data_IF_207534280427
#
_entry.id   IF_207534280427
#
_cell.length_a   1.000
_cell.length_b   1.000
_cell.length_c   1.000
_cell.angle_alpha   90.00
_cell.angle_beta   90.00
_cell.angle_gamma   90.00
#
_symmetry.space_group_name_H-M   'P 1'
#
loop_
_entity.id
_entity.type
_entity.pdbx_description
1 polymer ?
#
# COMPACT_ATOMS: atom_id res chain seq x y z
N UNK A 1 -7.87 36.49 20.18
CA UNK A 1 -7.07 36.26 19.02
C UNK A 1 -7.01 34.98 18.07
N UNK A 2 -7.39 34.92 16.90
CA UNK A 2 -8.34 33.77 16.17
C UNK A 2 -7.13 32.75 15.58
N UNK A 3 -6.83 31.90 16.06
CA UNK A 3 -5.85 30.54 15.31
C UNK A 3 -6.31 30.58 13.79
N UNK A 4 -5.77 30.68 13.22
CA UNK A 4 -5.99 30.35 11.65
C UNK A 4 -5.23 29.08 11.29
N UNK A 5 -5.35 27.93 11.55
CA UNK A 5 -4.80 26.14 10.99
C UNK A 5 -4.05 26.58 9.81
N UNK A 6 -2.99 26.43 9.43
CA UNK A 6 -2.38 26.33 8.23
C UNK A 6 -2.63 25.13 6.97
N UNK A 7 -3.52 25.80 6.50
CA UNK A 7 -3.98 25.17 5.16
C UNK A 7 -2.95 24.66 4.15
N UNK A 8 -2.59 22.95 4.24
CA UNK A 8 -1.63 22.50 3.58
C UNK A 8 -1.72 22.88 1.42
N UNK A 9 -1.03 23.26 1.43
CA UNK A 9 -1.00 23.83 0.30
C UNK A 9 -0.81 22.40 -1.25
N UNK A 10 -2.11 21.70 -1.34
CA UNK A 10 -1.52 20.76 -2.47
C UNK A 10 -0.79 20.96 -3.73
N UNK A 11 0.34 20.49 -4.24
CA UNK A 11 1.41 20.87 -5.26
C UNK A 11 0.47 20.90 -6.32
N UNK A 12 0.16 21.76 -7.06
CA UNK A 12 -0.18 22.66 -8.61
C UNK A 12 0.70 22.64 -9.44
N UNK A 13 0.94 21.24 -9.91
CA UNK A 13 2.24 21.16 -10.49
C UNK A 13 1.44 20.88 -12.39
N UNK A 14 2.03 20.92 -13.18
CA UNK A 14 1.10 20.44 -14.59
C UNK A 14 1.67 19.00 -14.74
N UNK A 15 0.11 19.07 -14.85
CA UNK A 15 -0.14 17.31 -15.54
C UNK A 15 0.70 17.24 -16.63
N UNK A 16 1.55 16.79 -17.09
CA UNK A 16 2.07 15.92 -17.61
C UNK A 16 1.67 14.50 -18.26
N UNK A 17 0.61 14.46 -19.00
CA UNK A 17 -0.43 13.40 -19.83
C UNK A 17 0.60 12.66 -20.42
N UNK A 18 1.75 12.60 -19.81
CA UNK A 18 2.66 10.87 -20.52
C UNK A 18 2.39 9.86 -19.29
N UNK A 19 1.46 9.08 -20.18
CA UNK A 19 1.16 7.87 -19.51
C UNK A 19 2.31 7.48 -18.60
N UNK A 20 3.09 7.14 -17.86
CA UNK A 20 3.93 6.49 -17.14
C UNK A 20 3.92 5.17 -17.36
N UNK A 21 4.26 4.56 -19.11
CA UNK A 21 3.96 2.79 -19.70
C UNK A 21 4.72 2.70 -18.68
N UNK A 22 4.02 1.93 -17.78
CA UNK A 22 5.01 0.32 -17.60
C UNK A 22 6.44 0.81 -16.83
N UNK A 23 7.17 1.27 -16.73
CA UNK A 23 8.04 1.51 -15.79
C UNK A 23 7.67 1.16 -14.70
N UNK A 24 8.84 -0.20 -14.06
CA UNK A 24 8.91 -0.49 -12.99
C UNK A 24 7.83 -1.35 -12.48
N UNK A 25 7.14 -2.52 -13.30
CA UNK A 25 6.47 -3.82 -13.18
C UNK A 25 7.32 -4.61 -13.44
N UNK A 26 8.25 -5.86 -12.58
CA UNK A 26 9.50 -6.32 -13.13
C UNK A 26 8.83 -7.64 -14.09
N UNK A 27 7.54 -7.99 -13.47
CA UNK A 27 6.79 -8.84 -14.02
C UNK A 27 6.05 -8.95 -15.50
N UNK A 28 6.36 -7.36 -16.39
CA UNK A 28 6.25 -6.89 -17.03
C UNK A 28 6.70 -7.02 -18.40
N UNK A 29 6.11 -8.00 -19.12
CA UNK A 29 6.78 -8.45 -20.25
C UNK A 29 6.54 -8.25 -21.67
N UNK A 30 7.36 -8.10 -22.75
CA UNK A 30 7.10 -8.07 -24.48
C UNK A 30 6.10 -8.70 -25.00
N UNK A 31 5.34 -10.25 -24.57
CA UNK A 31 4.04 -10.39 -24.75
C UNK A 31 3.17 -9.75 -24.47
N UNK A 32 3.07 -9.16 -22.92
CA UNK A 32 1.94 -8.13 -22.42
C UNK A 32 2.08 -7.19 -23.16
N UNK A 33 3.07 -6.03 -23.65
CA UNK A 33 3.21 -5.24 -24.39
C UNK A 33 2.13 -5.06 -25.39
N UNK A 34 2.83 -6.71 -26.09
CA UNK A 34 2.12 -6.81 -27.77
C UNK A 34 0.46 -6.43 -27.37
N UNK A 35 -0.12 -7.48 -26.23
CA UNK A 35 -1.44 -7.46 -26.31
C UNK A 35 -2.22 -6.20 -26.07
N UNK A 36 -1.54 -5.51 -24.71
CA UNK A 36 -1.75 -4.23 -24.33
C UNK A 36 -2.08 -3.11 -25.79
N UNK A 37 -0.64 -3.34 -27.18
CA UNK A 37 -1.15 -2.40 -27.91
C UNK A 37 -2.52 -3.01 -29.05
N UNK A 38 -2.65 -4.47 -29.08
CA UNK A 38 -3.49 -4.88 -29.74
C UNK A 38 -5.08 -4.05 -28.90
N UNK A 39 -5.07 -4.45 -27.10
CA UNK A 39 -6.32 -4.33 -26.83
C UNK A 39 -6.58 -2.71 -27.07
N UNK A 40 -5.72 -1.88 -26.91
CA UNK A 40 -5.37 -0.05 -27.48
C UNK A 40 -6.19 0.27 -28.75
N UNK A 41 -5.74 -0.85 -29.91
CA UNK A 41 -6.27 -0.48 -31.16
C UNK A 41 -7.62 -1.26 -31.41
N UNK A 42 -7.85 -2.17 -30.78
CA UNK A 42 -9.27 -2.65 -30.89
C UNK A 42 -10.28 -2.07 -30.12
N UNK A 43 -9.99 -1.26 -28.66
CA UNK A 43 -10.46 -0.33 -28.29
C UNK A 43 -10.91 0.66 -29.14
N UNK A 44 -10.09 1.66 -29.64
CA UNK A 44 -10.37 2.56 -30.87
C UNK A 44 -10.94 2.36 -31.94
N UNK A 45 -10.75 1.02 -32.71
CA UNK A 45 -12.10 0.81 -33.37
C UNK A 45 -13.06 0.56 -33.19
N UNK A 46 -13.52 -0.09 -31.82
CA UNK A 46 -14.86 0.00 -31.59
C UNK A 46 -15.38 1.21 -31.33
N UNK A 47 -14.90 2.36 -30.53
CA UNK A 47 -15.16 3.74 -30.32
C UNK A 47 -15.25 4.30 -31.29
N UNK A 48 -14.83 4.39 -32.42
CA UNK A 48 -14.95 4.89 -33.78
C UNK A 48 -15.90 4.74 -34.87
N UNK A 49 -16.76 3.39 -33.99
CA UNK A 49 -17.95 2.77 -35.19
C UNK A 49 -19.21 3.29 -34.30
N UNK A 50 -19.82 3.95 -34.86
CA UNK A 50 -20.98 4.87 -34.23
C UNK A 50 -22.39 4.13 -34.95
N UNK A 51 -21.75 4.29 -36.30
CA UNK A 51 -23.75 4.06 -37.08
C UNK A 51 -23.98 2.81 -37.66
N UNK A 52 -23.31 1.66 -37.18
CA UNK A 52 -23.78 0.44 -37.63
C UNK A 52 -23.52 -0.50 -36.36
N UNK A 53 -25.03 -0.85 -35.87
CA UNK A 53 -25.06 -1.71 -34.34
C UNK A 53 -24.47 -3.22 -34.78
N UNK A 54 -24.67 -4.02 -35.81
CA UNK A 54 -23.96 -5.15 -35.79
C UNK A 54 -22.48 -5.21 -36.29
N UNK A 55 -21.65 -4.47 -36.81
CA UNK A 55 -20.89 -4.32 -36.70
C UNK A 55 -19.98 -3.65 -35.14
N UNK A 56 -20.49 -2.71 -34.46
CA UNK A 56 -20.28 -2.01 -33.62
C UNK A 56 -19.91 -3.21 -32.11
N UNK A 57 -21.35 -4.72 -32.13
CA UNK A 57 -21.39 -5.51 -31.35
C UNK A 57 -20.53 -6.35 -31.36
N UNK A 58 -19.75 -6.57 -32.92
CA UNK A 58 -18.96 -7.08 -33.49
C UNK A 58 -17.47 -7.55 -32.82
N UNK A 59 -17.69 -5.78 -32.94
CA UNK A 59 -16.22 -4.98 -32.45
C UNK A 59 -15.76 -4.74 -31.04
N UNK A 60 -17.30 -4.67 -30.10
CA UNK A 60 -17.23 -4.84 -28.79
C UNK A 60 -16.50 -6.04 -28.67
N UNK A 61 -17.30 -7.27 -29.17
CA UNK A 61 -16.73 -8.57 -29.20
C UNK A 61 -15.30 -8.79 -29.28
N UNK A 62 -14.79 -8.20 -29.91
CA UNK A 62 -13.27 -8.19 -30.53
C UNK A 62 -12.63 -7.68 -29.74
N UNK A 63 -12.70 -6.39 -29.01
CA UNK A 63 -12.29 -5.86 -27.90
C UNK A 63 -12.01 -6.78 -26.46
N UNK A 64 -13.57 -7.47 -26.08
CA UNK A 64 -13.46 -8.11 -25.04
C UNK A 64 -12.77 -9.06 -24.86
N UNK A 65 -12.56 -9.63 -26.10
CA UNK A 65 -11.86 -10.79 -26.32
C UNK A 65 -10.43 -10.74 -25.82
N UNK A 66 -9.59 -9.95 -26.80
CA UNK A 66 -8.33 -9.43 -26.94
C UNK A 66 -8.24 -8.76 -24.87
N UNK A 67 -9.31 -8.14 -24.76
CA UNK A 67 -8.86 -7.85 -23.14
C UNK A 67 -8.85 -9.16 -22.40
N UNK A 68 -9.78 -9.97 -21.99
CA UNK A 68 -9.34 -10.94 -21.27
C UNK A 68 -8.71 -11.76 -21.96
N UNK A 69 -7.80 -11.78 -22.74
CA UNK A 69 -6.52 -12.07 -23.00
C UNK A 69 -5.50 -11.64 -22.35
N UNK A 70 -5.88 -10.49 -22.54
CA UNK A 70 -4.59 -9.96 -21.62
C UNK A 70 -4.65 -9.97 -20.24
N UNK A 71 -5.90 -9.51 -19.89
CA UNK A 71 -6.33 -9.71 -18.60
C UNK A 71 -5.85 -11.20 -17.95
N UNK A 72 -5.88 -12.37 -18.72
CA UNK A 72 -5.45 -13.57 -18.23
C UNK A 72 -3.79 -13.47 -18.45
N UNK A 73 -3.14 -12.97 -19.30
CA UNK A 73 -1.89 -13.21 -19.12
C UNK A 73 -1.15 -12.15 -17.97
N UNK A 74 -1.59 -11.09 -17.59
CA UNK A 74 -1.12 -10.33 -16.97
C UNK A 74 -1.39 -10.35 -15.56
N UNK A 75 -2.31 -11.45 -15.02
CA UNK A 75 -2.84 -12.51 -13.95
C UNK A 75 -1.57 -13.38 -13.78
N UNK A 76 -1.30 -13.95 -14.61
CA UNK A 76 -0.55 -15.35 -14.92
C UNK A 76 1.27 -14.38 -14.44
N UNK A 77 1.57 -14.23 -15.35
CA UNK A 77 2.54 -13.56 -15.15
C UNK A 77 3.22 -12.40 -13.60
N UNK A 78 2.25 -12.02 -13.03
CA UNK A 78 2.44 -11.05 -11.91
C UNK A 78 2.17 -12.34 -11.13
N UNK A 79 1.72 -13.63 -10.94
CA UNK A 79 1.54 -14.54 -10.46
C UNK A 79 2.88 -15.39 -10.28
N UNK A 80 3.62 -15.42 -11.23
CA UNK A 80 4.61 -16.34 -11.90
C UNK A 80 5.66 -15.35 -11.49
N UNK A 81 5.62 -14.35 -11.06
CA UNK A 81 7.18 -13.02 -10.76
C UNK A 81 6.59 -13.31 -9.31
N UNK A 82 5.53 -13.20 -8.37
CA UNK A 82 5.34 -13.09 -7.00
C UNK A 82 5.63 -14.63 -6.41
N UNK A 83 6.03 -15.64 -7.13
CA UNK A 83 6.21 -16.69 -6.54
C UNK A 83 7.64 -17.15 -6.62
N UNK A 84 7.92 -16.71 -8.05
CA UNK A 84 9.71 -16.56 -7.80
C UNK A 84 10.16 -15.84 -6.67
N UNK A 85 9.67 -14.78 -6.60
CA UNK A 85 10.07 -14.03 -5.57
C UNK A 85 9.82 -14.48 -3.61
N UNK A 86 8.87 -15.06 -3.92
CA UNK A 86 8.65 -16.02 -2.61
C UNK A 86 9.71 -16.76 -2.44
N UNK A 87 10.20 -17.38 -3.84
CA UNK A 87 11.28 -18.91 -3.19
C UNK A 87 12.61 -18.56 -3.71
N UNK A 88 13.38 -17.35 -3.87
CA UNK A 88 13.96 -16.52 -3.71
C UNK A 88 14.19 -15.97 -1.77
N UNK A 89 13.20 -15.45 -1.18
CA UNK A 89 13.17 -15.34 -0.39
C UNK A 89 13.22 -16.89 1.31
N UNK A 90 12.54 -17.49 0.67
CA UNK A 90 12.89 -19.31 1.75
C UNK A 90 14.59 -19.19 1.32
N UNK A 91 14.87 -19.15 -0.03
CA UNK A 91 16.23 -19.44 -0.15
C UNK A 91 17.29 -18.41 0.77
N UNK A 92 16.94 -17.20 0.89
CA UNK A 92 17.66 -16.63 1.64
C UNK A 92 17.87 -16.40 3.23
N UNK A 93 16.24 -16.91 3.58
CA UNK A 93 16.34 -17.54 4.55
C UNK A 93 16.83 -18.42 5.02
N UNK A 94 16.55 -19.82 4.41
CA UNK A 94 18.08 -21.18 4.84
C UNK A 94 19.23 -20.83 4.82
N UNK A 95 19.85 -20.01 4.13
CA UNK A 95 20.80 -19.41 3.60
C UNK A 95 22.27 -19.27 4.58
N UNK A 96 21.24 -19.09 5.90
CA UNK A 96 22.00 -18.56 7.32
C UNK A 96 22.18 -17.02 7.17
N UNK A 97 22.22 -16.64 6.30
CA UNK A 97 21.95 -14.92 5.95
C UNK A 97 21.53 -14.33 6.43
N UNK A 98 20.72 -14.50 7.65
CA UNK A 98 19.77 -13.32 8.81
C UNK A 98 19.56 -12.23 8.41
N UNK A 99 20.89 -11.57 8.40
CA UNK A 99 21.74 -10.11 8.14
C UNK A 99 21.14 -9.72 6.55
N UNK A 100 20.84 -10.64 5.76
CA UNK A 100 20.94 -10.03 4.22
C UNK A 100 19.29 -10.38 3.82
N UNK A 101 18.63 -11.47 5.05
CA UNK A 101 17.22 -11.57 4.57
C UNK A 101 16.63 -10.76 5.30
N UNK A 102 16.69 -9.96 6.41
CA UNK A 102 16.46 -8.56 7.30
C UNK A 102 16.44 -7.46 6.82
N UNK A 103 17.56 -7.61 5.72
CA UNK A 103 17.84 -5.88 4.60
C UNK A 103 16.93 -6.10 3.22
N UNK A 104 17.03 -7.48 3.18
CA UNK A 104 15.40 -7.31 2.25
C UNK A 104 14.19 -7.19 2.52
N UNK A 105 13.94 -7.75 3.66
CA UNK A 105 12.43 -7.57 3.76
C UNK A 105 12.67 -5.91 4.63
N UNK A 106 13.52 -5.48 5.13
CA UNK A 106 13.77 -4.07 5.93
C UNK A 106 13.21 -2.98 4.63
N UNK A 107 13.86 -3.68 3.69
CA UNK A 107 13.55 -2.22 2.20
C UNK A 107 11.85 -2.47 2.14
N UNK A 108 11.12 -3.82 1.93
CA UNK A 108 9.91 -3.81 1.89
C UNK A 108 9.08 -2.97 3.29
N UNK A 109 9.44 -3.02 4.23
CA UNK A 109 8.45 -2.47 5.23
C UNK A 109 9.25 -1.01 5.32
N UNK A 110 8.95 -0.63 6.31
CA UNK A 110 8.39 1.11 6.95
C UNK A 110 9.74 1.46 6.88
N UNK A 111 11.03 0.92 7.08
CA UNK A 111 12.34 1.11 6.97
C UNK A 111 12.57 2.50 6.66
N UNK A 112 12.08 2.85 5.45
CA UNK A 112 12.60 4.39 4.93
C UNK A 112 11.20 5.08 5.84
N UNK A 113 10.20 5.12 6.17
CA UNK A 113 9.61 5.68 7.51
C UNK A 113 9.83 5.89 8.87
N UNK A 114 10.71 4.43 9.16
CA UNK A 114 11.74 4.89 10.41
C UNK A 114 12.77 5.74 10.87
N UNK A 115 12.39 6.87 9.77
CA UNK A 115 13.18 7.94 10.04
C UNK A 115 12.15 9.04 9.81
N UNK A 116 11.41 9.12 10.34
CA UNK A 116 10.40 9.70 11.58
C UNK A 116 10.81 10.12 12.73
N UNK A 117 10.92 10.51 13.26
CA UNK A 117 11.71 10.79 14.93
C UNK A 117 10.16 10.73 15.42
N UNK A 118 10.56 9.49 16.24
CA UNK A 118 9.35 8.60 17.23
C UNK A 118 8.78 10.47 18.38
N UNK A 119 7.86 10.35 18.08
CA UNK A 119 7.24 12.20 19.20
C UNK A 119 7.56 11.62 20.68
N UNK A 120 8.77 12.31 21.15
CA UNK A 120 9.61 12.05 22.54
C UNK A 120 9.41 13.43 23.05
N UNK A 121 8.18 13.54 23.45
CA UNK A 121 7.35 14.45 24.09
C UNK A 121 6.06 13.62 25.68
N UNK A 122 5.83 14.10 26.36
CA UNK A 122 4.93 13.58 27.47
C UNK A 122 4.84 15.20 28.12
N UNK A 123 3.42 15.06 28.31
CA UNK A 123 2.88 16.06 29.14
C UNK A 123 2.90 16.40 30.65
N UNK A 124 3.77 16.67 31.20
CA UNK A 124 4.10 17.15 32.44
C UNK A 124 2.57 18.03 33.28
N UNK A 125 2.91 18.40 34.90
CA UNK A 125 1.85 19.53 34.95
C UNK A 125 2.91 20.79 35.00
N UNK A 126 3.63 20.50 34.35
CA UNK A 126 4.73 22.09 34.50
C UNK A 126 3.88 22.42 32.47
N UNK A 127 3.72 21.62 31.91
CA UNK A 127 3.77 21.88 30.53
C UNK A 127 4.09 20.55 30.04
N UNK A 128 5.08 20.62 29.04
CA UNK A 128 5.25 19.59 28.02
C UNK A 128 6.93 19.44 28.36
N UNK A 129 7.81 18.20 28.41
CA UNK A 129 9.00 17.84 28.44
C UNK A 129 8.97 16.67 27.44
N UNK A 130 10.52 17.14 26.71
CA UNK A 130 11.26 16.08 25.89
C UNK A 130 12.51 15.41 26.74
N UNK A 131 12.57 16.23 27.99
CA UNK A 131 13.90 15.13 28.25
C UNK A 131 13.72 13.70 28.43
N UNK A 132 14.73 12.88 28.49
CA UNK A 132 14.87 11.41 28.29
C UNK A 132 14.36 10.87 29.38
N UNK A 133 14.57 10.97 30.21
CA UNK A 133 14.35 10.47 31.75
C UNK A 133 12.99 10.66 32.00
N UNK A 134 12.82 12.09 31.96
CA UNK A 134 11.24 11.76 32.26
C UNK A 134 10.12 11.97 31.13
N UNK A 135 10.35 11.32 29.51
CA UNK A 135 9.53 10.79 29.00
C UNK A 135 9.71 9.14 29.10
N UNK A 136 10.65 8.52 29.19
CA UNK A 136 10.41 6.90 29.82
C UNK A 136 9.98 6.92 30.74
N UNK A 137 10.30 7.01 31.78
CA UNK A 137 9.51 6.90 33.38
C UNK A 137 8.06 7.59 33.22
N UNK A 138 7.86 8.74 32.73
CA UNK A 138 6.26 8.54 32.49
C UNK A 138 5.37 7.63 31.23
N UNK A 139 5.97 6.97 30.45
CA UNK A 139 5.57 5.72 29.62
C UNK A 139 5.76 4.59 30.42
N UNK A 140 6.79 4.34 31.17
CA UNK A 140 6.98 2.97 31.78
C UNK A 140 5.62 3.40 32.78
N UNK A 141 5.33 4.45 33.73
CA UNK A 141 4.17 4.27 34.70
C UNK A 141 2.98 4.67 34.31
N UNK A 142 2.70 5.20 33.19
CA UNK A 142 1.22 4.70 32.17
C UNK A 142 1.11 3.76 31.96
N UNK A 143 2.04 2.84 31.56
CA UNK A 143 2.02 1.56 31.21
C UNK A 143 1.93 0.69 32.34
N UNK A 144 2.22 0.76 33.41
CA UNK A 144 2.05 0.01 34.54
C UNK A 144 0.55 0.67 35.02
N UNK A 145 0.49 1.14 35.11
CA UNK A 145 -1.43 1.66 35.47
C UNK A 145 -2.26 0.59 34.47
N UNK A 146 -1.91 0.24 33.19
CA UNK A 146 -2.64 -0.32 32.11
C UNK A 146 -3.34 -1.20 32.88
N UNK A 147 -2.14 -2.31 33.54
CA UNK A 147 -2.40 -3.53 34.02
C UNK A 147 -3.08 -3.20 35.81
N UNK A 148 -3.12 -2.59 36.35
CA UNK A 148 -3.16 -2.30 37.71
C UNK A 148 -3.58 -1.15 38.04
N UNK A 149 -4.87 -1.39 36.62
CA UNK A 149 -6.08 -0.39 37.35
C UNK A 149 -7.18 -0.74 38.60
N UNK A 150 -6.93 -0.28 39.89
CA UNK A 150 -7.00 -0.60 40.92
C UNK A 150 -9.09 -0.59 41.34
N UNK A 151 -9.48 -1.06 39.70
CA UNK A 151 -11.28 -1.24 39.92
C UNK A 151 -11.27 -2.53 39.34
N UNK A 152 -10.92 -3.55 39.43
CA UNK A 152 -11.49 -5.35 39.19
C UNK A 152 -12.80 -4.91 40.28
N UNK A 153 -13.33 -4.01 40.21
CA UNK A 153 -14.93 -4.51 40.71
C UNK A 153 -16.46 -3.39 40.01
N UNK A 154 -16.15 -3.43 39.05
CA UNK A 154 -16.70 -2.86 38.08
C UNK A 154 -17.01 -3.24 36.93
N UNK A 155 -17.02 -4.98 36.72
CA UNK A 155 -18.12 -5.63 35.52
C UNK A 155 -19.07 -5.50 35.69
N UNK A 156 -19.81 -4.58 34.46
CA UNK A 156 -21.19 -4.79 34.47
C UNK A 156 -22.05 -5.91 35.05
N UNK A 157 -22.27 -6.85 35.74
CA UNK A 157 -23.09 -7.80 35.60
C UNK A 157 -24.01 -7.92 35.16
N UNK A 158 -25.16 -6.64 34.97
CA UNK A 158 -26.07 -6.61 34.28
C UNK A 158 -26.83 -7.36 33.43
N UNK A 159 -25.99 -8.09 32.57
CA UNK A 159 -26.03 -8.80 31.60
C UNK A 159 -26.63 -10.33 31.86
N UNK A 160 -26.23 -10.60 32.78
CA UNK A 160 -26.28 -12.26 32.97
C UNK A 160 -27.54 -12.47 33.93
N UNK A 161 -28.55 -11.63 34.40
CA UNK A 161 -29.58 -12.51 34.70
C UNK A 161 -31.33 -12.37 33.43
N UNK A 162 -31.03 -13.13 32.85
CA UNK A 162 -32.14 -13.80 32.09
C UNK A 162 -32.94 -14.88 32.73
#
# INVERSE_FOLDING_TARGET
MKDTVPVLKTPTGPSSNKRKKSFEKPYWTEELTSLWNKVCIKEKQWLKCKNCTNLRRKLKQEFCNIRNQFDKLNRNTKRKFQLKEQDNLSKLFESNNTRDFWKYIGNIGIANERRQNIPFKVKTDEGFSSDVDVVLDKWKTDYEKLFNSGDNGNFDNNHLDW
#
